data_IF_616099072733
#
_entry.id   IF_616099072733
#
_cell.length_a   1.000
_cell.length_b   1.000
_cell.length_c   1.000
_cell.angle_alpha   90.00
_cell.angle_beta   90.00
_cell.angle_gamma   90.00
#
_symmetry.space_group_name_H-M   'P 1'
#
loop_
_entity.id
_entity.type
_entity.pdbx_description
1 polymer ?
#
# COMPACT_ATOMS: atom_id res chain seq x y z
N UNK A 1 4.78 -3.10 -3.68
CA UNK A 1 4.48 -1.68 -4.27
C UNK A 1 3.95 -1.11 -3.19
N UNK A 2 4.12 0.57 -2.71
CA UNK A 2 3.79 0.81 -1.57
C UNK A 2 2.52 1.41 -1.48
N UNK A 3 1.52 2.04 -2.93
CA UNK A 3 0.53 2.17 -3.03
C UNK A 3 -0.27 3.31 -1.77
N UNK A 4 0.62 3.90 -1.08
CA UNK A 4 0.42 4.47 0.32
C UNK A 4 1.86 5.24 0.97
N UNK A 5 1.39 6.42 0.90
CA UNK A 5 2.45 7.76 1.62
C UNK A 5 3.01 7.23 3.39
N UNK A 6 2.22 6.57 3.83
CA UNK A 6 2.54 6.60 5.28
C UNK A 6 3.19 5.15 5.16
N UNK A 7 3.01 4.18 4.57
CA UNK A 7 3.75 3.01 4.27
C UNK A 7 5.45 3.72 3.56
N UNK A 8 5.10 4.49 2.09
CA UNK A 8 6.53 4.73 2.10
C UNK A 8 7.12 5.24 2.73
N UNK A 9 6.58 6.17 3.61
CA UNK A 9 7.37 7.23 5.06
C UNK A 9 7.79 6.01 5.71
N UNK A 10 7.13 4.82 6.09
CA UNK A 10 7.78 3.91 6.96
C UNK A 10 8.83 3.08 6.70
N UNK A 11 9.02 3.12 5.42
CA UNK A 11 10.01 1.93 4.42
C UNK A 11 11.25 3.45 4.41
N UNK A 12 10.58 4.24 4.37
CA UNK A 12 12.25 5.46 4.41
C UNK A 12 12.73 5.01 6.12
N UNK A 13 11.77 5.73 6.83
CA UNK A 13 12.60 5.48 8.56
C UNK A 13 13.32 3.74 8.65
N UNK A 14 12.48 2.98 7.94
CA UNK A 14 13.66 1.96 8.20
C UNK A 14 14.39 1.89 7.83
N UNK A 15 15.21 2.74 6.54
CA UNK A 15 16.02 2.66 6.00
C UNK A 15 16.19 1.62 4.38
N UNK A 16 14.75 1.07 4.40
CA UNK A 16 14.50 0.05 2.90
C UNK A 16 14.40 1.15 1.67
N UNK A 17 14.32 2.52 2.08
CA UNK A 17 13.78 3.25 0.80
C UNK A 17 14.40 4.53 1.17
N UNK A 18 15.66 4.66 -0.05
CA UNK A 18 16.14 6.61 0.17
C UNK A 18 14.89 7.20 0.00
N UNK A 19 15.13 8.33 1.43
CA UNK A 19 14.37 9.49 1.27
C UNK A 19 13.82 10.27 0.36
N UNK A 20 14.67 10.52 -0.90
CA UNK A 20 15.00 11.41 -1.99
C UNK A 20 13.37 10.43 -2.53
N UNK A 21 13.09 9.35 -2.42
CA UNK A 21 11.87 8.65 -3.27
C UNK A 21 11.20 8.90 -2.71
N UNK A 22 10.49 9.54 -1.18
CA UNK A 22 9.33 9.81 -0.19
C UNK A 22 8.98 10.72 -1.43
N UNK A 23 8.70 11.51 -1.93
CA UNK A 23 8.12 12.84 -2.31
C UNK A 23 7.66 12.26 -3.93
N UNK A 24 8.33 11.88 -4.80
CA UNK A 24 8.15 11.01 -6.10
C UNK A 24 6.94 9.77 -5.89
N UNK A 25 7.09 8.90 -4.56
CA UNK A 25 6.28 8.27 -4.49
C UNK A 25 5.17 9.15 -4.41
N UNK A 26 4.72 9.43 -3.30
CA UNK A 26 3.91 9.87 -3.23
C UNK A 26 3.11 10.99 -3.96
N UNK A 27 3.41 11.45 -5.00
CA UNK A 27 3.24 12.57 -6.14
C UNK A 27 2.03 11.76 -6.48
N UNK A 28 2.97 10.54 -7.35
CA UNK A 28 2.67 9.19 -8.43
C UNK A 28 1.13 8.64 -7.67
N UNK A 29 1.32 8.58 -6.29
CA UNK A 29 0.32 7.97 -5.09
C UNK A 29 -0.87 8.26 -5.76
N UNK A 30 -0.80 9.91 -5.28
CA UNK A 30 -1.96 11.12 -5.22
C UNK A 30 -2.41 11.10 -6.72
N UNK A 31 -1.52 11.69 -7.93
CA UNK A 31 -1.95 11.14 -9.28
C UNK A 31 -2.61 10.12 -9.65
N UNK A 32 -2.20 8.92 -9.34
CA UNK A 32 -2.89 7.87 -9.62
C UNK A 32 -4.31 7.38 -8.87
N UNK A 33 -4.50 7.60 -7.82
CA UNK A 33 -5.65 7.97 -7.03
C UNK A 33 -6.82 8.84 -7.48
N UNK A 34 -6.17 10.26 -7.77
CA UNK A 34 -7.10 11.26 -8.82
C UNK A 34 -7.77 10.61 -9.80
N UNK A 35 -6.56 10.29 -10.74
CA UNK A 35 -6.71 9.71 -12.35
C UNK A 35 -8.35 8.37 -11.73
N UNK A 36 -7.97 7.45 -11.06
CA UNK A 36 -8.84 6.29 -10.35
C UNK A 36 -10.02 7.00 -9.84
N UNK A 37 -10.46 8.16 -9.40
CA UNK A 37 -11.68 8.21 -9.01
C UNK A 37 -12.22 9.05 -10.08
N UNK A 38 -11.59 9.68 -10.97
CA UNK A 38 -12.15 10.50 -12.20
C UNK A 38 -12.99 9.33 -12.82
N UNK A 39 -11.99 8.33 -13.31
CA UNK A 39 -12.56 6.70 -14.03
C UNK A 39 -13.87 6.63 -12.91
N UNK A 40 -13.92 6.01 -11.99
CA UNK A 40 -15.46 5.86 -11.20
C UNK A 40 -15.99 6.93 -11.32
N UNK A 41 -15.87 8.28 -11.25
CA UNK A 41 -17.09 9.16 -12.04
C UNK A 41 -17.63 9.03 -13.24
N UNK A 42 -16.79 8.78 -14.35
CA UNK A 42 -17.16 9.01 -15.21
C UNK A 42 -18.11 7.58 -15.38
N UNK A 43 -17.83 6.54 -14.56
CA UNK A 43 -18.34 4.92 -15.30
C UNK A 43 -19.75 5.15 -13.81
N UNK A 44 -19.53 6.14 -13.22
CA UNK A 44 -20.86 6.19 -12.62
C UNK A 44 -21.77 7.26 -12.29
N UNK A 45 -21.51 8.34 -13.59
CA UNK A 45 -21.95 9.74 -13.50
C UNK A 45 -23.69 9.41 -13.76
N UNK A 46 -24.34 8.77 -14.62
CA UNK A 46 -25.43 9.53 -14.80
C UNK A 46 -26.02 8.61 -13.25
N UNK A 47 -25.56 7.53 -12.47
CA UNK A 47 -26.15 7.09 -11.15
C UNK A 47 -25.92 8.60 -10.37
N UNK A 48 -24.95 8.74 -10.50
CA UNK A 48 -24.71 9.93 -9.26
C UNK A 48 -25.48 10.97 -9.64
N UNK A 49 -25.81 11.62 -10.92
CA UNK A 49 -26.21 12.61 -11.08
C UNK A 49 -28.09 12.01 -11.10
N UNK A 50 -28.66 11.23 -11.36
CA UNK A 50 -29.52 11.04 -11.19
C UNK A 50 -30.04 10.55 -9.37
N UNK A 51 -29.09 10.05 -8.61
CA UNK A 51 -29.32 10.17 -6.93
C UNK A 51 -29.04 11.50 -6.61
N UNK A 52 -28.35 12.43 -7.38
CA UNK A 52 -28.06 13.55 -6.62
C UNK A 52 -29.57 14.90 -7.07
N UNK A 53 -30.07 14.29 -8.26
CA UNK A 53 -30.90 15.76 -9.16
C UNK A 53 -29.51 16.47 -9.30
N UNK A 54 -28.37 16.68 -9.81
CA UNK A 54 -27.29 16.86 -10.05
C UNK A 54 -26.90 17.80 -9.46
N UNK A 55 -26.96 18.02 -7.97
CA UNK A 55 -26.59 18.77 -7.06
C UNK A 55 -25.27 18.06 -6.00
N UNK A 56 -24.23 17.96 -6.82
CA UNK A 56 -23.17 17.02 -5.52
C UNK A 56 -23.24 18.38 -4.52
N UNK A 57 -23.20 17.28 -3.42
CA UNK A 57 -22.89 18.11 -1.78
C UNK A 57 -22.32 16.85 -1.34
N UNK A 58 -21.62 17.51 -0.01
CA UNK A 58 -20.59 17.04 0.46
C UNK A 58 -21.10 16.60 1.80
N UNK A 59 -22.19 17.29 2.03
CA UNK A 59 -22.88 16.46 3.86
C UNK A 59 -24.35 16.76 3.20
N UNK A 60 -24.96 16.08 4.37
CA UNK A 60 -26.66 16.12 4.15
C UNK A 60 -27.17 14.34 3.38
N UNK A 61 -28.45 14.60 3.28
CA UNK A 61 -28.77 13.14 3.15
C UNK A 61 -28.88 12.56 1.67
N UNK A 62 -28.12 13.29 0.54
CA UNK A 62 -28.05 13.01 -0.75
C UNK A 62 -26.41 13.35 -1.50
N UNK A 63 -25.71 13.45 0.07
CA UNK A 63 -24.74 14.20 -0.18
C UNK A 63 -23.50 12.37 -0.95
N UNK A 64 -22.97 12.94 -1.99
CA UNK A 64 -21.76 11.93 -2.85
C UNK A 64 -20.62 12.25 -2.49
N UNK A 65 -19.80 13.11 -2.21
CA UNK A 65 -18.25 13.16 -1.83
C UNK A 65 -17.86 12.12 -1.11
N UNK A 66 -18.55 11.43 -0.02
CA UNK A 66 -18.04 9.98 0.33
C UNK A 66 -17.96 9.20 0.01
N UNK A 67 -18.31 9.15 -1.39
CA UNK A 67 -18.19 7.98 -2.61
C UNK A 67 -16.79 7.97 -3.03
N UNK A 68 -15.93 9.28 -3.05
CA UNK A 68 -14.07 9.62 -3.31
C UNK A 68 -13.14 9.51 -2.03
N UNK A 69 -13.57 10.79 -1.43
CA UNK A 69 -12.76 10.41 -0.47
C UNK A 69 -13.77 10.50 1.05
N UNK A 70 -12.84 10.24 2.25
CA UNK A 70 -13.32 9.47 3.94
C UNK A 70 -13.82 11.11 4.26
N UNK A 71 -15.35 11.15 5.26
CA UNK A 71 -15.58 12.26 6.23
C UNK A 71 -15.62 11.29 7.15
N UNK A 72 -15.55 12.20 8.63
CA UNK A 72 -15.86 11.67 9.51
C UNK A 72 -17.59 11.38 10.03
N UNK A 73 -17.83 10.14 10.83
CA UNK A 73 -19.21 10.56 11.49
C UNK A 73 -19.62 11.74 12.49
N UNK A 74 -20.64 11.98 12.45
CA UNK A 74 -20.76 13.39 12.91
C UNK A 74 -21.06 13.42 14.52
N UNK A 75 -20.94 12.30 15.39
CA UNK A 75 -20.74 11.95 16.84
C UNK A 75 -19.28 12.17 16.74
N UNK A 76 -18.23 12.17 16.22
CA UNK A 76 -16.71 12.18 16.52
C UNK A 76 -16.02 13.19 16.82
N UNK A 77 -15.74 13.06 17.86
CA UNK A 77 -14.19 14.73 17.79
C UNK A 77 -13.73 14.75 16.93
N UNK A 78 -12.33 15.69 17.16
CA UNK A 78 -11.65 15.63 16.07
C UNK A 78 -9.95 15.28 16.73
N UNK A 79 -9.78 15.01 18.07
CA UNK A 79 -9.44 13.86 18.83
C UNK A 79 -9.25 12.37 18.70
N UNK A 80 -10.68 12.16 18.46
CA UNK A 80 -11.04 10.92 18.07
C UNK A 80 -10.70 9.86 16.98
N UNK A 81 -10.73 11.16 16.18
CA UNK A 81 -10.87 10.76 14.67
C UNK A 81 -9.32 10.60 14.24
N UNK A 82 -8.72 11.54 14.91
CA UNK A 82 -6.91 11.47 14.89
C UNK A 82 -6.39 10.06 15.46
N UNK A 83 -6.83 9.92 16.71
CA UNK A 83 -6.52 8.14 17.41
C UNK A 83 -6.72 7.27 16.53
N UNK A 84 -8.47 7.68 16.05
CA UNK A 84 -8.85 6.58 15.15
C UNK A 84 -7.81 5.82 13.78
N UNK A 85 -7.23 6.80 13.26
CA UNK A 85 -6.62 7.12 11.88
C UNK A 85 -5.22 6.92 12.36
N UNK A 86 -4.61 6.96 13.48
CA UNK A 86 -3.25 6.41 13.95
C UNK A 86 -3.18 5.13 14.00
N UNK A 87 -4.77 4.70 15.13
CA UNK A 87 -4.28 3.15 15.29
C UNK A 87 -4.70 2.51 14.01
N UNK A 88 -5.53 2.89 13.29
CA UNK A 88 -5.78 1.68 11.95
C UNK A 88 -4.50 1.68 11.10
N UNK A 89 -3.67 2.64 10.90
CA UNK A 89 -2.53 2.96 10.43
C UNK A 89 -1.31 2.29 10.75
N UNK A 90 -1.32 2.60 12.15
CA UNK A 90 -0.44 1.42 13.06
C UNK A 90 -0.47 0.27 12.97
N UNK A 91 -1.96 -0.58 12.99
CA UNK A 91 -2.18 -1.81 12.95
C UNK A 91 -1.86 -2.33 11.83
N UNK A 92 -1.96 -1.47 9.93
CA UNK A 92 -1.64 -1.93 8.69
C UNK A 92 -0.01 -2.12 8.99
N UNK A 93 1.00 -0.90 9.45
CA UNK A 93 2.57 -1.61 9.42
C UNK A 93 2.60 -2.24 10.54
N UNK A 94 2.66 -2.81 11.55
CA UNK A 94 2.62 -3.52 12.22
C UNK A 94 1.97 -5.28 11.98
N UNK A 95 0.99 -5.21 10.59
CA UNK A 95 0.41 -6.71 10.29
C UNK A 95 1.18 -7.03 8.84
N UNK A 96 2.13 -6.03 8.02
CA UNK A 96 2.60 -5.62 6.84
C UNK A 96 4.07 -5.99 6.63
N UNK A 97 4.79 -5.59 7.74
CA UNK A 97 6.30 -5.59 7.92
C UNK A 97 7.12 -6.44 8.39
N UNK A 98 6.13 -7.64 9.73
CA UNK A 98 6.42 -9.11 9.07
C UNK A 98 6.37 -10.09 8.48
N UNK A 99 5.54 -9.53 7.18
CA UNK A 99 5.43 -10.31 6.02
C UNK A 99 6.43 -10.68 5.11
N UNK A 100 7.45 -9.74 5.31
CA UNK A 100 8.90 -9.94 4.55
C UNK A 100 9.84 -9.92 5.25
N UNK A 101 9.82 -10.65 6.20
CA UNK A 101 10.53 -10.24 7.16
C UNK A 101 11.81 -11.69 7.09
N UNK A 102 12.94 -11.87 6.83
CA UNK A 102 13.98 -13.33 6.62
C UNK A 102 14.34 -13.22 8.17
N UNK A 103 14.29 -12.39 8.90
CA UNK A 103 14.23 -12.74 11.01
C UNK A 103 13.41 -13.81 11.25
N UNK A 104 11.52 -13.48 10.93
CA UNK A 104 11.00 -14.29 11.36
C UNK A 104 10.45 -15.38 10.13
N UNK A 105 9.06 -15.46 10.46
CA UNK A 105 8.40 -16.87 9.12
C UNK A 105 8.45 -15.73 8.21
N UNK A 106 8.67 -15.26 6.76
CA UNK A 106 8.21 -14.30 6.63
C UNK A 106 7.08 -15.12 5.42
N UNK A 107 5.89 -14.50 4.63
CA UNK A 107 4.88 -15.26 4.06
C UNK A 107 5.83 -15.51 2.43
N UNK A 108 5.30 -16.79 2.13
CA UNK A 108 5.04 -17.20 0.84
C UNK A 108 4.92 -15.59 -0.16
N UNK A 109 6.04 -14.88 -1.15
CA UNK A 109 5.97 -13.66 -2.14
C UNK A 109 4.93 -13.97 -3.03
N UNK A 110 4.20 -14.69 -3.18
CA UNK A 110 2.76 -15.16 -3.92
C UNK A 110 1.46 -14.60 -3.21
N UNK A 111 1.82 -15.39 -2.16
CA UNK A 111 0.51 -15.11 -0.50
C UNK A 111 0.58 -13.37 0.26
N UNK A 112 2.15 -12.69 -0.27
CA UNK A 112 2.10 -11.32 0.65
C UNK A 112 0.87 -10.27 -0.08
N UNK A 113 0.59 -10.04 -1.30
CA UNK A 113 -0.67 -9.46 -1.69
C UNK A 113 -1.66 -10.12 -1.12
N UNK A 114 -2.56 -11.39 -1.50
CA UNK A 114 -4.05 -11.51 -0.46
C UNK A 114 -4.00 -11.22 0.86
N UNK A 115 -2.55 -11.60 1.76
CA UNK A 115 -3.02 -11.08 3.50
C UNK A 115 -2.97 -9.41 3.52
N UNK A 116 -1.82 -8.98 2.77
CA UNK A 116 -2.38 -7.27 2.91
C UNK A 116 -3.65 -6.94 2.67
N UNK A 117 -4.27 -8.00 1.23
CA UNK A 117 -6.03 -7.51 1.24
C UNK A 117 -6.59 -7.82 2.51
N UNK A 118 -6.00 -8.63 3.04
CA UNK A 118 -6.93 -9.01 4.30
C UNK A 118 -7.13 -8.29 5.28
N UNK A 119 -6.06 -8.35 5.57
CA UNK A 119 -5.66 -7.10 6.44
C UNK A 119 -6.23 -5.96 6.65
N UNK A 120 -6.25 -5.12 5.16
CA UNK A 120 -6.78 -3.69 4.64
C UNK A 120 -8.23 -3.99 5.40
N UNK A 121 -8.57 -5.42 4.68
CA UNK A 121 -10.31 -5.60 4.95
C UNK A 121 -10.91 -5.88 6.49
N UNK A 122 -9.89 -6.41 7.12
CA UNK A 122 -10.19 -6.37 8.90
C UNK A 122 -10.10 -4.89 9.85
N UNK A 123 -9.32 -4.54 9.07
CA UNK A 123 -9.30 -2.82 9.31
C UNK A 123 -10.73 -2.06 8.77
N UNK A 124 -10.71 -2.67 8.01
CA UNK A 124 -11.80 -1.85 7.27
C UNK A 124 -13.47 -1.91 7.73
N UNK A 125 -13.75 -3.32 7.96
CA UNK A 125 -14.98 -3.94 8.89
C UNK A 125 -14.61 -3.45 9.98
N UNK A 126 -13.48 -3.09 10.97
CA UNK A 126 -13.47 -2.60 12.70
C UNK A 126 -13.64 -1.43 12.85
N UNK A 127 -13.00 -0.91 12.12
CA UNK A 127 -12.50 0.66 12.47
C UNK A 127 -13.70 1.47 11.26
N UNK A 128 -14.31 1.54 10.04
CA UNK A 128 -14.29 2.18 9.15
C UNK A 128 -15.29 3.13 9.36
N UNK A 129 -16.62 2.80 10.63
CA UNK A 129 -17.34 3.02 11.29
C UNK A 129 -17.22 4.43 11.91
N UNK A 130 -16.06 4.72 11.98
CA UNK A 130 -15.84 6.20 12.64
C UNK A 130 -15.40 6.95 11.41
N UNK A 131 -14.26 7.13 10.54
CA UNK A 131 -14.02 8.00 9.94
C UNK A 131 -13.41 7.56 7.94
N UNK A 132 -13.94 6.03 7.61
CA UNK A 132 -14.47 5.87 6.39
C UNK A 132 -13.25 5.00 6.24
N UNK A 133 -12.48 5.10 7.24
CA UNK A 133 -11.03 4.39 7.24
C UNK A 133 -9.97 4.61 6.36
N UNK A 134 -9.64 5.64 6.34
CA UNK A 134 -8.50 6.35 5.50
C UNK A 134 -7.59 5.76 5.26
N UNK A 135 -6.64 5.54 6.28
CA UNK A 135 -5.47 5.07 6.21
C UNK A 135 -4.15 4.98 5.23
N UNK A 136 -4.34 5.81 4.63
CA UNK A 136 -4.03 6.48 3.12
C UNK A 136 -3.87 7.63 2.73
N UNK A 137 -2.77 8.48 3.00
CA UNK A 137 -2.88 10.04 2.63
C UNK A 137 -3.49 9.91 1.16
N UNK A 138 -2.78 9.34 0.02
CA UNK A 138 -3.16 9.27 -1.19
C UNK A 138 -4.19 8.98 -1.57
N UNK A 139 -5.12 7.59 -0.83
CA UNK A 139 -5.93 7.63 -0.95
C UNK A 139 -7.72 8.26 -0.79
N UNK A 140 -7.07 9.50 -0.32
CA UNK A 140 -8.03 10.29 0.39
C UNK A 140 -7.32 11.63 -0.47
N UNK A 141 -6.47 12.18 -0.42
CA UNK A 141 -6.37 13.25 -1.04
C UNK A 141 -6.41 13.37 -2.23
N UNK A 142 -6.18 12.23 -2.89
CA UNK A 142 -6.05 11.93 -4.43
C UNK A 142 -7.69 12.33 -5.10
N UNK A 143 -8.58 11.67 -4.57
CA UNK A 143 -9.88 11.16 -5.09
C UNK A 143 -10.69 13.15 -4.24
N UNK A 144 -10.14 13.57 -3.30
CA UNK A 144 -10.62 14.75 -2.77
C UNK A 144 -10.56 15.87 -3.55
N UNK A 145 -9.05 15.79 -4.13
CA UNK A 145 -8.43 17.26 -5.23
C UNK A 145 -9.60 17.11 -6.45
N UNK A 146 -10.10 15.97 -7.07
CA UNK A 146 -11.15 15.65 -8.08
C UNK A 146 -12.40 16.10 -7.53
N UNK A 147 -12.87 16.20 -6.57
CA UNK A 147 -14.15 16.17 -6.33
C UNK A 147 -14.54 17.78 -5.92
N UNK A 148 -13.19 18.15 -5.57
CA UNK A 148 -13.17 19.79 -5.83
C UNK A 148 -13.26 20.28 -7.22
N UNK A 149 -12.69 19.56 -8.00
CA UNK A 149 -12.47 19.99 -9.85
C UNK A 149 -13.08 19.42 -10.62
N UNK A 150 -14.28 18.92 -9.82
CA UNK A 150 -15.46 17.94 -10.48
C UNK A 150 -16.54 18.57 -10.08
N UNK A 151 -16.97 19.82 -9.20
CA UNK A 151 -18.31 20.69 -8.83
C UNK A 151 -18.65 20.09 -7.26
N UNK A 152 -18.11 19.62 -6.74
CA UNK A 152 -18.45 19.22 -5.33
C UNK A 152 -18.12 20.82 -4.36
N UNK A 153 -16.76 21.69 -4.81
CA UNK A 153 -16.71 23.28 -4.71
C UNK A 153 -15.98 22.68 -3.19
N UNK A 154 -15.17 23.86 -2.89
CA UNK A 154 -14.30 24.22 -1.43
C UNK A 154 -14.94 23.27 -0.32
N UNK A 155 -15.90 23.18 -0.15
CA UNK A 155 -17.02 22.21 1.30
C UNK A 155 -15.68 21.31 1.43
N UNK A 156 -15.47 20.30 0.38
CA UNK A 156 -14.62 19.12 0.82
C UNK A 156 -13.23 18.99 1.31
N UNK A 157 -12.77 20.82 1.53
CA UNK A 157 -11.46 20.73 2.16
C UNK A 157 -12.17 22.12 3.64
N UNK A 158 -13.16 22.15 3.83
CA UNK A 158 -13.63 22.95 4.87
C UNK A 158 -14.39 22.39 5.69
N UNK A 159 -15.04 21.35 5.28
CA UNK A 159 -16.21 20.56 6.27
C UNK A 159 -15.65 19.79 7.32
N UNK A 160 -16.03 19.66 8.55
CA UNK A 160 -15.76 18.99 9.60
C UNK A 160 -14.91 19.36 10.28
N UNK A 161 -14.44 20.71 11.01
CA UNK A 161 -13.31 21.36 11.04
C UNK A 161 -12.32 21.53 10.13
N UNK A 162 -12.09 21.19 8.74
CA UNK A 162 -11.20 21.33 7.66
C UNK A 162 -10.52 19.45 7.71
N UNK A 163 -11.58 18.72 7.94
CA UNK A 163 -11.21 17.57 7.80
C UNK A 163 -10.36 16.86 7.04
N UNK A 164 -9.87 17.83 5.89
CA UNK A 164 -9.18 16.69 4.63
C UNK A 164 -7.63 16.80 5.71
N UNK A 165 -7.16 17.57 6.60
CA UNK A 165 -5.54 17.31 7.14
C UNK A 165 -5.77 15.93 7.91
N UNK A 166 -6.46 15.38 8.53
CA UNK A 166 -6.23 14.37 9.57
C UNK A 166 -6.52 13.37 8.50
N UNK A 167 -6.91 12.91 7.60
CA UNK A 167 -6.36 11.63 6.80
C UNK A 167 -4.94 11.75 6.21
N UNK A 168 -4.56 13.29 5.67
CA UNK A 168 -3.12 13.71 5.62
C UNK A 168 -2.20 13.25 6.27
N UNK A 169 -2.49 13.35 7.34
CA UNK A 169 -1.01 13.79 8.58
C UNK A 169 -1.13 12.44 9.38
N UNK A 170 -2.64 12.29 9.93
CA UNK A 170 -2.59 10.85 10.89
C UNK A 170 -2.05 9.59 10.62
N UNK A 171 -2.43 9.57 9.25
CA UNK A 171 -1.74 7.73 9.04
C UNK A 171 -0.18 7.97 8.82
N UNK A 172 0.36 8.92 8.27
CA UNK A 172 1.84 9.03 8.17
C UNK A 172 2.76 8.87 10.16
N UNK A 173 1.56 9.74 11.15
CA UNK A 173 2.12 9.10 12.48
C UNK A 173 1.99 7.70 12.82
N UNK A 174 0.50 6.87 12.27
CA UNK A 174 0.30 5.79 13.14
C UNK A 174 1.19 4.58 12.02
N UNK A 175 1.37 5.14 11.04
CA UNK A 175 2.75 4.45 10.45
C UNK A 175 4.29 3.86 11.06
N UNK A 176 4.70 5.19 11.15
CA UNK A 176 5.64 5.16 11.91
C UNK A 176 5.58 4.71 13.00
N UNK A 177 4.49 4.89 14.17
CA UNK A 177 4.41 4.18 15.46
C UNK A 177 3.93 2.66 14.92
N UNK A 178 3.61 1.58 14.21
CA UNK A 178 2.97 0.67 14.03
C UNK A 178 4.81 -0.04 13.64
N UNK A 179 5.71 0.53 12.82
CA UNK A 179 6.55 0.24 12.44
C UNK A 179 7.29 0.49 13.73
N UNK A 180 7.51 1.36 14.55
CA UNK A 180 7.95 1.17 15.80
C UNK A 180 7.57 0.04 16.65
N UNK A 181 6.79 -0.18 16.85
CA UNK A 181 5.80 -1.45 17.51
C UNK A 181 6.27 -2.33 16.84
N UNK A 182 6.55 -2.29 15.94
CA UNK A 182 7.41 -4.01 15.02
C UNK A 182 8.61 -3.69 15.67
N UNK A 183 9.12 -3.11 15.59
CA UNK A 183 10.62 -3.09 15.79
C UNK A 183 11.00 -3.86 17.20
N UNK A 184 10.51 -2.46 18.17
CA UNK A 184 10.21 -2.78 20.02
C UNK A 184 10.39 -4.14 20.36
N UNK A 185 8.75 -4.61 20.07
CA UNK A 185 8.22 -5.66 20.42
C UNK A 185 8.40 -6.76 19.59
N UNK A 186 8.83 -6.83 18.48
CA UNK A 186 8.81 -7.89 17.77
C UNK A 186 10.64 -8.63 17.05
N UNK A 187 10.80 -7.59 16.34
CA UNK A 187 11.87 -7.79 15.45
C UNK A 187 13.34 -7.43 16.21
N UNK A 188 13.48 -7.15 17.22
CA UNK A 188 14.85 -6.87 18.39
C UNK A 188 14.84 -8.06 18.95
N UNK A 189 13.84 -9.23 19.26
CA UNK A 189 13.75 -10.42 19.93
C UNK A 189 13.91 -11.45 18.77
N UNK A 190 14.25 -11.23 17.50
CA UNK A 190 13.97 -12.17 16.43
C UNK A 190 15.62 -12.57 16.73
N UNK A 191 15.76 -14.64 16.71
CA UNK A 191 17.31 -14.62 15.79
C UNK A 191 18.09 -14.11 14.83
N UNK A 192 19.55 -13.62 14.63
CA UNK A 192 19.75 -13.40 14.06
C UNK A 192 20.13 -13.79 12.87
N UNK A 193 19.88 -13.97 11.12
CA UNK A 193 20.29 -15.02 10.38
C UNK A 193 22.06 -16.07 10.65
N UNK A 194 21.85 -16.96 10.23
CA UNK A 194 22.62 -18.07 10.35
C UNK A 194 23.99 -17.20 9.50
N UNK A 195 25.15 -16.61 9.92
CA UNK A 195 26.28 -16.07 9.02
C UNK A 195 26.17 -17.59 8.46
N UNK A 196 26.70 -17.25 7.27
CA UNK A 196 27.33 -18.40 6.37
C UNK A 196 28.79 -18.78 7.22
N UNK A 197 29.41 -19.99 7.35
CA UNK A 197 30.35 -20.91 7.95
C UNK A 197 31.55 -20.01 6.97
N UNK A 198 32.69 -19.36 7.98
CA UNK A 198 33.99 -19.20 7.48
C UNK A 198 33.89 -20.20 6.77
N UNK A 199 34.55 -19.31 5.50
CA UNK A 199 35.20 -20.42 4.59
C UNK A 199 36.23 -20.85 5.06
N UNK A 200 35.92 -22.22 5.32
CA UNK A 200 36.90 -23.12 5.80
C UNK A 200 38.51 -22.97 4.56
N UNK A 201 39.14 -22.36 4.97
CA UNK A 201 40.35 -22.07 4.25
C UNK A 201 41.52 -23.51 3.87
N UNK A 202 41.12 -24.18 4.73
CA UNK A 202 41.78 -25.58 4.74
C UNK A 202 40.91 -26.40 3.61
N UNK A 203 40.00 -26.29 2.66
CA UNK A 203 39.59 -26.94 1.61
C UNK A 203 40.06 -26.75 0.04
N UNK A 204 41.43 -26.00 -0.14
CA UNK A 204 42.16 -26.40 -1.21
C UNK A 204 42.51 -27.61 -1.57
N UNK A 205 41.50 -28.32 -1.64
CA UNK A 205 42.11 -28.97 -2.90
C UNK A 205 42.97 -28.64 -4.18
N UNK A 206 43.86 -28.99 -4.58
CA UNK A 206 44.11 -28.13 -6.08
C UNK A 206 43.30 -28.38 -7.25
N UNK A 207 42.71 -27.70 -7.96
CA UNK A 207 41.82 -27.38 -9.12
C UNK A 207 42.42 -28.10 -10.24
N UNK A 208 42.84 -29.52 -10.06
CA UNK A 208 43.34 -29.70 -11.87
C UNK A 208 42.18 -30.98 -12.89
N UNK A 209 40.71 -30.82 -11.87
CA UNK A 209 39.91 -31.54 -12.94
C UNK A 209 38.56 -30.17 -13.53
N UNK A 210 38.95 -29.65 -14.10
CA UNK A 210 37.88 -28.65 -14.32
C UNK A 210 38.05 -28.28 -15.90
N UNK A 211 38.76 -29.13 -16.32
CA UNK A 211 38.71 -28.96 -17.79
C UNK A 211 38.81 -30.58 -19.00
N UNK A 212 37.50 -30.78 -18.46
CA UNK A 212 37.38 -31.94 -19.91
C UNK A 212 36.07 -31.25 -20.61
N UNK A 213 36.51 -30.82 -21.73
CA UNK A 213 35.88 -29.89 -22.97
C UNK A 213 34.84 -30.94 -23.20
N UNK A 214 33.19 -30.60 -24.10
CA UNK A 214 32.27 -31.57 -23.71
C UNK A 214 32.34 -32.55 -24.98
N UNK A 215 32.10 -33.50 -25.23
CA UNK A 215 32.04 -34.43 -26.43
C UNK A 215 31.02 -32.86 -27.69
N UNK A 216 31.13 -33.56 -28.80
CA UNK A 216 31.03 -32.71 -30.17
C UNK A 216 29.51 -33.05 -30.22
N UNK A 217 28.48 -32.36 -30.97
CA UNK A 217 27.08 -33.14 -30.73
C UNK A 217 26.76 -34.12 -31.90
N UNK A 218 26.60 -35.32 -31.98
CA UNK A 218 26.61 -36.54 -32.97
C UNK A 218 25.71 -35.77 -34.06
N UNK A 219 25.51 -36.14 -35.17
CA UNK A 219 24.87 -35.19 -36.04
C UNK A 219 23.77 -36.94 -36.50
N UNK A 220 22.48 -36.68 -35.94
CA UNK A 220 21.56 -37.49 -36.02
C UNK A 220 20.98 -36.88 -37.36
N UNK A 221 21.18 -37.43 -38.66
CA UNK A 221 20.08 -37.36 -40.18
C UNK A 221 18.82 -37.06 -39.72
N UNK A 222 17.92 -36.66 -39.66
CA UNK A 222 16.49 -36.52 -39.86
C UNK A 222 16.53 -36.56 -41.30
N UNK A 223 15.39 -38.15 -41.99
CA UNK A 223 15.01 -37.76 -42.81
C UNK A 223 13.67 -36.95 -43.05
N UNK A 224 13.50 -36.29 -44.10
CA UNK A 224 12.51 -35.59 -44.48
C UNK A 224 11.70 -36.87 -44.81
N UNK A 225 10.19 -36.94 -44.45
CA UNK A 225 9.72 -37.65 -45.46
C UNK A 225 8.21 -36.62 -45.98
N UNK A 226 7.82 -36.27 -46.90
CA UNK A 226 7.05 -35.43 -47.58
C UNK A 226 5.85 -35.69 -46.96
N UNK A 227 4.23 -35.66 -46.87
CA UNK A 227 3.35 -35.23 -47.20
C UNK A 227 1.94 -33.99 -46.49
N UNK A 228 1.75 -33.19 -47.39
CA UNK A 228 0.73 -32.84 -48.18
C UNK A 228 -0.51 -32.88 -47.17
N UNK A 229 -1.31 -31.37 -46.96
CA UNK A 229 -1.94 -31.24 -47.38
C UNK A 229 -2.07 -29.61 -47.59
#
# INVERSE_FOLDING_TARGET
>A
AHLNPAVTLSFCSLGRVPWVKLLPYSLCQVLGAYLASGLVFLVYYDAIMDFSGGNLTVYGANETASIFATYPSEHLSLSSSILDQVVGTAMLMLCILPLDDQKNSPAPDALIPPIVAVVVLGIGMSMSSNCGGAINPARDLGPRLLTLTAGWGTEVFTCYNYWFWVPMMAPLLGGMVGSGMYLVFIAWHLPDLPTNPPIDSSSTKPTTEVWKQPPAPEKEGVELKTAVF
#
